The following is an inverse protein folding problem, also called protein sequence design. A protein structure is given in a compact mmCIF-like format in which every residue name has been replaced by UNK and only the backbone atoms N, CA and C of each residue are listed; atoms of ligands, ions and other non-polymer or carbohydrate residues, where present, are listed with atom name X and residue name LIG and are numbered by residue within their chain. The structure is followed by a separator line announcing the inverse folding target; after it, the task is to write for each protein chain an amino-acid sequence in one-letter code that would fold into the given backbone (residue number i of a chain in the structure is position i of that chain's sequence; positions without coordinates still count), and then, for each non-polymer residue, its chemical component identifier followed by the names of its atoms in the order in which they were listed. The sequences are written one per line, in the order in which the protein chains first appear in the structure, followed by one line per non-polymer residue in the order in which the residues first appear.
data_IF_020321926377
#
_entry.id   IF_020321926377
#
_cell.length_a   1.000
_cell.length_b   1.000
_cell.length_c   1.000
_cell.angle_alpha   90.00
_cell.angle_beta   90.00
_cell.angle_gamma   90.00
#
_symmetry.space_group_name_H-M   'P 1'
#
loop_
_entity.id
_entity.type
_entity.pdbx_description
1 polymer ?
#
# COMPACT_ATOMS: atom_id res chain seq x y z
N UNK A 1 24.51 7.24 -6.35
CA UNK A 1 22.72 7.26 -6.09
C UNK A 1 22.04 8.25 -6.27
N UNK A 2 21.28 8.66 -7.26
CA UNK A 2 20.58 9.75 -7.51
C UNK A 2 19.30 8.91 -7.26
N UNK A 3 18.40 10.84 -6.94
CA UNK A 3 17.18 10.93 -6.86
C UNK A 3 15.77 10.01 -7.89
N UNK A 4 15.08 9.77 -7.57
CA UNK A 4 14.56 8.96 -9.00
C UNK A 4 12.77 9.07 -8.79
N UNK A 5 12.50 8.86 -9.70
CA UNK A 5 10.83 8.83 -9.68
C UNK A 5 10.36 7.02 -10.39
N UNK A 6 9.25 7.05 -9.45
CA UNK A 6 8.73 4.94 -9.76
C UNK A 6 7.49 5.53 -10.37
N UNK A 7 7.14 4.93 -11.33
CA UNK A 7 5.31 5.32 -11.66
C UNK A 7 4.58 3.56 -12.48
N UNK A 8 4.00 2.97 -12.21
CA UNK A 8 3.27 1.70 -11.98
C UNK A 8 2.20 1.78 -13.33
N UNK A 9 2.49 3.02 -14.51
CA UNK A 9 1.60 2.67 -15.76
C UNK A 9 2.94 2.76 -17.07
N UNK A 10 2.71 2.69 -18.03
CA UNK A 10 3.79 2.45 -18.70
C UNK A 10 4.37 4.40 -19.60
N UNK A 11 4.85 4.48 -19.90
CA UNK A 11 5.72 5.70 -20.67
C UNK A 11 4.28 6.04 -21.57
N UNK A 12 3.96 7.17 -21.48
CA UNK A 12 3.62 8.54 -22.66
C UNK A 12 4.28 9.17 -23.35
N UNK A 13 3.60 9.94 -24.47
CA UNK A 13 4.65 11.53 -24.75
C UNK A 13 4.77 12.30 -23.80
N UNK A 14 4.48 12.40 -22.55
CA UNK A 14 4.72 13.37 -21.07
C UNK A 14 6.16 12.42 -20.78
N UNK A 15 6.98 11.46 -20.71
CA UNK A 15 7.75 11.03 -19.97
C UNK A 15 9.11 12.18 -20.44
N UNK A 16 9.21 12.69 -21.29
CA UNK A 16 10.72 13.30 -21.80
C UNK A 16 10.24 15.03 -20.68
N UNK A 17 8.98 14.86 -21.01
CA UNK A 17 8.68 16.26 -20.47
C UNK A 17 8.78 16.68 -18.74
N UNK A 18 8.25 15.25 -18.07
CA UNK A 18 8.74 14.81 -16.68
C UNK A 18 10.21 14.70 -16.23
N UNK A 19 10.92 14.02 -17.46
CA UNK A 19 12.27 13.90 -16.69
C UNK A 19 13.31 15.14 -16.81
N UNK A 20 12.61 16.08 -17.49
CA UNK A 20 13.40 17.39 -18.07
C UNK A 20 12.75 17.87 -17.02
N UNK A 21 11.75 18.00 -15.99
CA UNK A 21 11.28 18.98 -15.37
C UNK A 21 12.02 18.69 -13.36
N UNK A 22 11.78 17.13 -13.36
CA UNK A 22 12.16 16.86 -12.22
C UNK A 22 13.76 16.37 -11.96
N UNK A 23 14.30 16.64 -13.08
CA UNK A 23 15.68 16.67 -13.30
C UNK A 23 16.47 15.44 -12.92
N UNK A 24 15.78 14.55 -12.26
CA UNK A 24 16.08 13.31 -11.88
C UNK A 24 15.35 11.85 -13.05
N UNK A 25 15.98 10.55 -12.90
CA UNK A 25 15.27 9.21 -13.92
C UNK A 25 14.37 9.12 -13.01
N UNK A 26 13.18 8.54 -14.15
CA UNK A 26 11.75 8.56 -14.00
C UNK A 26 11.76 6.83 -14.50
N UNK A 27 11.23 6.35 -14.11
CA UNK A 27 11.33 4.83 -14.05
C UNK A 27 9.74 4.17 -14.60
N UNK A 28 9.28 3.61 -15.22
CA UNK A 28 7.88 3.28 -15.72
C UNK A 28 7.76 1.72 -15.76
N UNK A 29 6.54 1.25 -15.62
CA UNK A 29 6.19 -0.34 -15.40
C UNK A 29 6.81 -0.63 -14.39
N UNK A 30 6.87 -0.30 -13.09
CA UNK A 30 7.35 0.04 -11.74
C UNK A 30 5.95 -0.93 -10.86
N UNK A 31 5.94 -1.62 -9.91
CA UNK A 31 5.00 -2.44 -9.60
C UNK A 31 4.68 -1.12 -8.07
N UNK A 32 5.19 0.13 -8.05
CA UNK A 32 5.12 1.19 -7.50
C UNK A 32 4.66 2.00 -7.59
N UNK A 33 4.19 3.07 -7.06
CA UNK A 33 4.40 4.93 -7.33
C UNK A 33 5.16 5.50 -6.20
N UNK A 34 6.22 6.63 -6.39
CA UNK A 34 7.10 6.99 -5.66
C UNK A 34 8.23 7.72 -6.14
N UNK A 35 9.10 8.27 -4.70
CA UNK A 35 10.06 8.66 -4.83
C UNK A 35 11.55 8.13 -4.26
N UNK A 36 12.16 7.72 -4.13
CA UNK A 36 13.56 6.93 -4.06
C UNK A 36 14.41 8.40 -3.61
N UNK A 37 14.89 7.95 -2.62
CA UNK A 37 15.95 9.38 -2.11
C UNK A 37 17.22 8.69 -1.48
N UNK A 38 18.37 8.67 -2.10
CA UNK A 38 19.88 7.97 -1.36
C UNK A 38 19.92 8.89 0.36
N UNK A 39 19.98 7.74 0.88
CA UNK A 39 19.87 7.74 2.48
C UNK A 39 20.81 8.97 3.08
N UNK A 40 21.81 8.92 2.67
CA UNK A 40 22.94 9.87 2.23
C UNK A 40 22.64 11.24 2.30
N UNK A 41 21.10 11.20 1.41
CA UNK A 41 20.50 12.94 1.06
C UNK A 41 19.58 13.05 2.36
N UNK A 42 18.88 11.92 3.02
CA UNK A 42 17.70 12.06 3.82
C UNK A 42 18.46 12.88 5.37
N UNK A 43 19.75 12.99 5.54
CA UNK A 43 20.26 13.28 6.88
C UNK A 43 20.73 14.48 6.18
N UNK A 44 20.84 15.54 5.20
CA UNK A 44 21.52 16.72 4.79
C UNK A 44 20.67 17.36 4.88
N UNK A 45 20.87 18.82 6.19
CA UNK A 45 20.31 19.64 6.27
C UNK A 45 19.95 20.91 5.08
N UNK A 46 18.42 20.08 4.43
CA UNK A 46 18.11 21.37 3.57
C UNK A 46 18.25 22.96 3.95
N UNK A 47 18.45 23.59 3.06
CA UNK A 47 19.25 25.13 3.28
C UNK A 47 17.59 25.81 2.95
N UNK A 48 17.05 25.08 2.67
CA UNK A 48 15.46 26.07 2.42
C UNK A 48 14.40 25.18 3.27
N UNK A 49 14.70 24.59 4.42
CA UNK A 49 13.69 23.72 4.79
C UNK A 49 13.06 24.58 5.76
N UNK A 50 11.21 24.96 5.42
CA UNK A 50 10.82 25.74 6.36
C UNK A 50 9.58 24.85 6.85
N UNK A 51 9.82 24.55 8.43
CA UNK A 51 8.72 23.83 9.07
C UNK A 51 7.07 24.66 9.27
N UNK A 52 6.94 25.47 8.12
CA UNK A 52 5.62 26.94 8.32
C UNK A 52 5.49 26.09 7.12
N UNK A 53 6.46 26.29 6.02
CA UNK A 53 5.81 25.74 4.21
C UNK A 53 5.49 24.73 4.37
N UNK A 54 6.22 23.82 5.24
CA UNK A 54 5.82 21.85 5.03
C UNK A 54 4.61 21.70 5.54
N UNK A 55 4.28 22.39 7.04
CA UNK A 55 2.76 22.12 7.32
C UNK A 55 1.83 22.72 6.32
N UNK A 56 2.02 23.68 5.71
CA UNK A 56 1.46 24.58 4.70
C UNK A 56 0.86 23.44 3.69
N UNK A 57 1.75 22.79 2.87
CA UNK A 57 1.83 21.74 2.19
C UNK A 57 1.20 20.54 2.55
N UNK A 58 0.81 20.17 3.20
CA UNK A 58 0.44 18.79 3.85
C UNK A 58 -0.92 19.21 3.98
N UNK A 59 -1.41 20.72 4.19
CA UNK A 59 -2.50 21.08 4.92
C UNK A 59 -3.07 21.08 3.51
N UNK A 60 -2.89 21.55 2.54
CA UNK A 60 -3.19 21.69 1.25
C UNK A 60 -3.33 19.55 0.26
N UNK A 61 -2.59 19.41 0.65
CA UNK A 61 -2.82 17.86 -0.11
C UNK A 61 -3.85 17.39 0.78
N UNK A 62 -4.11 17.28 2.20
CA UNK A 62 -5.07 16.88 2.90
C UNK A 62 -6.29 17.37 2.92
N UNK A 63 -6.21 18.97 2.45
CA UNK A 63 -7.39 19.43 1.70
C UNK A 63 -8.19 18.79 0.29
N UNK A 64 -7.26 19.06 -0.82
CA UNK A 64 -7.39 18.32 -1.73
C UNK A 64 -7.55 16.64 -1.63
N UNK A 65 -6.73 15.97 -0.99
CA UNK A 65 -7.34 14.75 -0.54
C UNK A 65 -9.19 14.53 -0.10
N UNK A 66 -9.33 15.52 0.17
CA UNK A 66 -11.00 15.44 0.83
C UNK A 66 -11.88 16.36 0.10
N UNK A 67 -11.11 17.19 -1.03
CA UNK A 67 -12.00 17.83 -2.46
C UNK A 67 -12.19 16.49 -3.33
N UNK A 68 -11.54 15.43 -3.27
CA UNK A 68 -11.96 14.51 -4.30
C UNK A 68 -13.40 13.91 -3.72
N UNK A 69 -13.74 13.45 -5.53
CA UNK A 69 -15.14 13.28 -5.80
C UNK A 69 -15.44 11.93 -5.31
N UNK A 70 -14.33 11.34 -4.65
CA UNK A 70 -15.10 9.96 -4.25
C UNK A 70 -15.06 9.86 -2.78
N UNK A 71 -16.62 9.67 -2.87
CA UNK A 71 -17.05 9.04 -1.31
C UNK A 71 -16.35 7.80 -1.18
N UNK A 72 -15.29 6.92 -0.70
CA UNK A 72 -14.33 5.99 -1.00
C UNK A 72 -15.69 5.02 -0.53
N UNK A 73 -15.58 4.22 -1.70
CA UNK A 73 -16.56 3.30 -1.74
C UNK A 73 -16.63 1.90 -0.77
N UNK A 74 -17.16 1.18 -0.47
CA UNK A 74 -17.41 0.45 0.65
C UNK A 74 -16.12 -0.67 0.64
N UNK A 75 -15.75 -1.20 -0.33
CA UNK A 75 -14.41 -1.79 -0.53
C UNK A 75 -13.68 -0.86 0.21
N UNK A 76 -13.06 0.23 -0.48
CA UNK A 76 -12.04 1.29 0.05
C UNK A 76 -12.58 1.66 2.14
N UNK A 77 -13.28 1.70 2.16
CA UNK A 77 -13.84 1.55 3.81
C UNK A 77 -13.30 0.36 4.68
N UNK A 78 -13.98 -0.68 3.90
CA UNK A 78 -13.48 -1.99 4.38
C UNK A 78 -11.75 -1.82 4.65
N UNK A 79 -11.24 -1.88 3.41
CA UNK A 79 -9.38 -2.08 3.58
C UNK A 79 -9.14 -0.97 4.96
N UNK A 80 -9.57 0.35 4.60
CA UNK A 80 -9.20 1.18 5.81
C UNK A 80 -9.69 0.36 7.06
N UNK A 81 -10.47 0.02 7.26
CA UNK A 81 -10.79 -0.60 8.38
C UNK A 81 -9.30 -1.88 8.42
N UNK A 82 -9.74 -2.95 8.28
CA UNK A 82 -8.65 -3.69 8.01
C UNK A 82 -6.97 -2.99 8.37
N UNK A 83 -6.59 -2.52 7.59
CA UNK A 83 -5.31 -1.36 8.03
C UNK A 83 -5.14 -0.85 9.38
N UNK A 84 -6.00 -0.29 10.03
CA UNK A 84 -6.59 0.13 11.40
C UNK A 84 -6.06 -0.47 12.56
N UNK A 85 -6.46 -1.98 12.25
CA UNK A 85 -6.50 -3.29 13.17
C UNK A 85 -4.85 -3.68 13.50
N UNK A 86 -4.32 -3.49 14.04
CA UNK A 86 -3.29 -3.64 14.36
C UNK A 86 -3.07 -5.53 14.94
N UNK A 87 -3.97 -5.98 15.18
CA UNK A 87 -3.73 -7.50 15.92
C UNK A 87 -4.24 -8.40 15.16
N UNK A 88 -5.67 -8.10 14.47
CA UNK A 88 -6.35 -9.64 14.12
C UNK A 88 -7.06 -8.70 12.72
N UNK A 89 -7.42 -9.36 11.39
CA UNK A 89 -8.40 -8.47 10.84
C UNK A 89 -9.66 -8.86 11.30
N UNK A 90 -10.35 -8.28 10.79
CA UNK A 90 -12.03 -8.72 11.62
C UNK A 90 -12.87 -9.75 10.73
N UNK A 91 -13.76 -10.35 10.98
CA UNK A 91 -14.34 -11.38 10.30
C UNK A 91 -15.44 -10.45 9.99
N UNK A 92 -16.02 -10.98 8.84
CA UNK A 92 -17.07 -10.71 8.13
C UNK A 92 -18.25 -9.94 9.11
N UNK A 93 -18.64 -10.47 9.72
CA UNK A 93 -19.53 -10.64 10.75
C UNK A 93 -19.19 -9.10 11.67
N UNK A 94 -18.35 -9.29 12.35
CA UNK A 94 -17.50 -7.79 12.79
C UNK A 94 -17.76 -6.75 12.33
N UNK A 95 -17.36 -6.67 10.84
CA UNK A 95 -17.09 -5.80 9.85
C UNK A 95 -18.73 -5.25 9.09
N UNK A 96 -19.19 -6.18 9.10
CA UNK A 96 -20.77 -6.03 8.84
C UNK A 96 -21.17 -4.92 10.02
N UNK A 97 -21.09 -5.42 11.10
CA UNK A 97 -22.04 -5.08 12.53
C UNK A 97 -21.06 -3.22 12.71
N UNK A 98 -19.61 -2.93 12.37
CA UNK A 98 -19.34 -2.03 12.23
C UNK A 98 -19.68 -0.86 11.18
N UNK A 99 -20.31 -1.55 9.86
CA UNK A 99 -20.94 -0.51 9.07
C UNK A 99 -22.34 -0.57 9.37
N UNK A 100 -23.41 -1.18 10.35
CA UNK A 100 -24.70 -1.01 10.77
C UNK A 100 -25.03 -2.03 9.51
N UNK A 101 -24.75 -2.82 8.99
CA UNK A 101 -24.73 -4.06 7.55
C UNK A 101 -24.70 -5.10 8.05
N UNK A 102 -26.03 -6.18 7.79
CA UNK A 102 -25.94 -7.52 7.98
C UNK A 102 -24.69 -7.97 7.36
N UNK A 103 -24.11 -9.25 7.30
CA UNK A 103 -23.07 -9.97 6.63
C UNK A 103 -23.59 -10.66 5.33
N UNK A 104 -24.65 -10.53 4.86
CA UNK A 104 -25.35 -10.65 3.54
C UNK A 104 -25.10 -9.13 2.49
N UNK A 105 -25.85 -8.07 3.31
CA UNK A 105 -25.74 -6.71 2.50
C UNK A 105 -24.32 -6.28 2.49
N UNK A 106 -23.33 -6.21 3.62
CA UNK A 106 -21.58 -6.03 2.91
C UNK A 106 -21.20 -6.92 2.14
N UNK A 107 -21.79 -8.14 1.48
CA UNK A 107 -21.00 -9.17 0.88
C UNK A 107 -21.64 -9.06 -0.32
N UNK A 108 -23.19 -8.24 -0.50
CA UNK A 108 -23.98 -7.69 -2.11
C UNK A 108 -23.12 -6.31 -2.29
N UNK A 109 -22.71 -5.76 -1.50
CA UNK A 109 -22.33 -4.25 -2.05
C UNK A 109 -20.88 -4.44 -2.75
N UNK A 110 -20.03 -5.19 -1.74
CA UNK A 110 -19.19 -5.58 -2.15
C UNK A 110 -18.75 -6.43 -3.95
N UNK A 111 -19.54 -7.03 -3.99
CA UNK A 111 -19.71 -7.90 -5.30
C UNK A 111 -20.38 -6.81 -6.22
N UNK A 112 -21.06 -5.62 -5.84
CA UNK A 112 -21.76 -4.61 -6.73
C UNK A 112 -20.53 -3.53 -6.93
N UNK A 113 -19.56 -3.52 -6.00
CA UNK A 113 -18.09 -2.93 -6.53
C UNK A 113 -16.93 -3.89 -7.52
N UNK A 114 -17.46 -5.33 -7.82
CA UNK A 114 -16.59 -6.02 -8.51
C UNK A 114 -15.30 -6.94 -7.40
N UNK A 115 -15.80 -6.44 -6.10
CA UNK A 115 -14.74 -7.16 -5.21
C UNK A 115 -15.30 -8.37 -4.25
N UNK A 116 -14.62 -8.92 -3.65
CA UNK A 116 -14.90 -9.80 -2.15
C UNK A 116 -14.79 -9.62 -0.84
N UNK A 117 -14.91 -9.85 -0.05
CA UNK A 117 -14.18 -9.74 1.46
C UNK A 117 -12.94 -10.53 1.96
N UNK A 118 -13.35 -11.36 0.84
CA UNK A 118 -11.86 -12.30 0.65
C UNK A 118 -10.94 -12.08 -0.03
N UNK A 119 -11.11 -11.23 -1.20
CA UNK A 119 -10.22 -10.73 -1.78
C UNK A 119 -9.93 -9.47 -1.14
N UNK A 120 -10.56 -8.25 -0.54
CA UNK A 120 -9.65 -7.76 -0.10
C UNK A 120 -9.05 -7.68 1.44
N UNK A 121 -9.57 -8.78 1.85
CA UNK A 121 -8.03 -9.75 2.78
C UNK A 121 -6.98 -10.08 2.67
N UNK A 122 -6.98 -10.65 1.29
CA UNK A 122 -5.61 -11.13 0.39
C UNK A 122 -5.04 -10.01 0.11
N UNK A 123 -5.99 -9.04 -0.13
CA UNK A 123 -5.11 -7.34 -1.04
C UNK A 123 -4.38 -7.34 0.40
N UNK A 124 -4.88 -6.96 1.07
CA UNK A 124 -4.09 -5.82 2.41
C UNK A 124 -3.25 -7.31 3.22
N UNK A 125 -3.42 -8.45 3.27
CA UNK A 125 -2.29 -9.08 3.45
C UNK A 125 -1.21 -9.23 2.74
N UNK A 126 -1.61 -9.14 1.55
CA UNK A 126 -0.36 -9.40 0.33
C UNK A 126 0.24 -7.75 0.39
N UNK A 127 -0.34 -6.29 0.52
CA UNK A 127 0.32 -5.27 0.75
C UNK A 127 1.02 -5.17 2.13
N UNK A 128 0.60 -6.05 2.96
CA UNK A 128 1.44 -5.51 4.63
C UNK A 128 2.39 -6.93 4.83
N UNK A 129 2.24 -8.07 3.63
CA UNK A 129 3.62 -8.58 3.92
C UNK A 129 5.05 -8.06 3.13
N UNK A 130 4.47 -7.24 1.85
CA UNK A 130 5.66 -6.59 1.54
C UNK A 130 6.80 -5.82 2.13
N UNK A 131 5.28 -4.88 2.72
CA UNK A 131 5.91 -3.59 3.94
C UNK A 131 6.94 -4.33 4.79
N UNK A 132 5.96 -5.50 5.82
CA UNK A 132 7.13 -6.07 6.78
C UNK A 132 8.37 -7.18 6.11
N UNK A 133 8.33 -7.97 4.79
CA UNK A 133 9.45 -8.45 4.36
C UNK A 133 10.29 -7.37 4.29
N UNK A 134 10.44 -6.07 2.87
CA UNK A 134 10.91 -5.02 3.00
C UNK A 134 11.62 -4.53 3.91
N UNK A 135 11.39 -4.17 5.42
CA UNK A 135 11.50 -3.63 6.17
C UNK A 135 12.94 -4.15 7.19
N UNK A 136 12.97 -5.77 6.53
CA UNK A 136 14.15 -7.01 6.97
C UNK A 136 14.23 -6.94 8.73
N UNK A 137 12.63 -6.57 9.38
CA UNK A 137 12.82 -6.37 10.99
C UNK A 137 12.15 -7.85 11.27
N UNK A 138 11.59 -8.55 10.82
CA UNK A 138 10.72 -9.60 10.99
C UNK A 138 11.13 -10.62 10.19
N UNK A 139 11.26 -11.94 10.73
CA UNK A 139 11.10 -13.02 10.34
C UNK A 139 9.84 -13.88 9.48
N UNK A 140 10.38 -14.39 8.25
CA UNK A 140 9.23 -15.17 7.21
C UNK A 140 8.03 -15.67 8.36
N UNK A 141 8.60 -16.07 9.52
CA UNK A 141 7.54 -16.85 10.18
C UNK A 141 6.93 -15.81 11.39
N UNK A 142 6.93 -14.55 11.95
CA UNK A 142 6.95 -13.51 11.99
C UNK A 142 5.98 -12.98 11.16
N UNK A 143 6.14 -12.83 9.88
CA UNK A 143 5.31 -12.01 9.22
C UNK A 143 4.12 -12.87 8.76
N UNK A 144 4.35 -14.36 8.87
CA UNK A 144 3.14 -15.05 8.90
C UNK A 144 1.92 -15.17 9.77
N UNK A 145 2.29 -15.09 11.02
CA UNK A 145 1.56 -15.10 12.28
C UNK A 145 0.86 -13.42 12.22
N UNK A 146 1.62 -12.32 12.08
CA UNK A 146 1.05 -10.83 11.30
C UNK A 146 0.50 -10.86 10.84
N UNK A 147 0.07 -11.88 9.71
CA UNK A 147 -1.10 -11.71 8.96
C UNK A 147 -1.94 -12.71 9.29
N UNK A 148 -1.87 -13.63 10.51
CA UNK A 148 -3.01 -14.20 10.85
C UNK A 148 -2.85 -14.83 10.10
N UNK A 149 -1.93 -15.89 9.28
CA UNK A 149 -1.95 -17.37 9.21
C UNK A 149 -1.65 -18.43 10.58
N UNK A 150 -2.31 -19.05 10.40
CA UNK A 150 -1.73 -20.38 11.74
C UNK A 150 -0.54 -21.17 11.46
N UNK A 151 -0.49 -21.28 9.84
CA UNK A 151 0.59 -22.14 9.03
C UNK A 151 1.74 -21.16 8.32
N UNK A 152 3.22 -21.36 8.54
CA UNK A 152 4.08 -20.75 7.98
C UNK A 152 3.89 -20.86 6.31
N UNK A 153 3.47 -22.16 5.94
CA UNK A 153 3.54 -22.86 5.06
C UNK A 153 2.17 -22.35 4.21
N UNK A 154 1.09 -22.28 4.79
CA UNK A 154 -0.16 -21.07 4.00
C UNK A 154 0.36 -20.15 3.52
N UNK A 155 1.36 -19.12 4.58
CA UNK A 155 1.48 -18.04 4.02
C UNK A 155 2.97 -18.41 2.69
N UNK A 156 3.45 -18.92 2.83
CA UNK A 156 4.31 -19.02 1.59
C UNK A 156 3.27 -19.55 0.37
N UNK A 157 2.82 -20.64 0.46
CA UNK A 157 1.66 -20.64 -1.02
C UNK A 157 0.79 -19.45 -1.37
N UNK A 158 0.06 -18.45 -0.19
CA UNK A 158 -0.34 -17.39 -0.54
C UNK A 158 0.44 -15.95 -1.37
N UNK A 159 1.77 -16.14 -0.81
CA UNK A 159 2.72 -15.38 -1.00
C UNK A 159 3.08 -15.41 -2.60
N UNK A 160 3.90 -16.99 -2.56
CA UNK A 160 4.59 -17.19 -4.00
C UNK A 160 3.02 -16.59 -5.12
N UNK A 161 1.66 -17.07 -4.78
CA UNK A 161 0.56 -16.95 -5.91
C UNK A 161 0.50 -15.39 -6.18
N UNK A 162 0.65 -14.94 -5.14
CA UNK A 162 0.77 -12.91 -5.21
C UNK A 162 1.80 -12.38 -6.01
N UNK A 163 3.37 -13.15 -5.76
CA UNK A 163 4.16 -12.60 -6.37
C UNK A 163 4.79 -13.05 -6.99
N UNK A 164 4.35 -14.50 -7.22
CA UNK A 164 5.12 -15.32 -8.76
C UNK A 164 6.56 -16.43 -7.94
N UNK A 165 7.00 -15.83 -6.91
CA UNK A 165 8.46 -15.99 -6.23
C UNK A 165 8.16 -16.05 -4.62
N UNK A 166 8.40 -16.95 -4.16
CA UNK A 166 8.43 -17.38 -2.95
C UNK A 166 9.17 -15.86 -1.83
N UNK A 167 8.49 -15.88 -0.44
CA UNK A 167 9.41 -14.92 0.86
C UNK A 167 11.01 -14.87 0.92
N UNK A 168 11.16 -16.00 0.29
CA UNK A 168 13.28 -16.06 0.98
C UNK A 168 13.83 -15.88 -0.48
N UNK A 169 13.37 -15.80 -1.42
CA UNK A 169 13.64 -15.23 -2.55
C UNK A 169 13.17 -13.84 -2.43
N UNK A 170 12.20 -13.09 -2.14
CA UNK A 170 11.95 -11.64 -2.52
C UNK A 170 12.88 -10.96 -1.27
N UNK A 171 13.34 -11.87 -0.05
CA UNK A 171 13.71 -10.50 0.35
C UNK A 171 15.54 -10.92 0.14
N UNK A 172 16.03 -12.11 -1.23
CA UNK A 172 16.85 -11.53 -1.74
C UNK A 172 17.00 -10.79 -2.54
N UNK A 173 16.34 -10.28 -3.13
CA UNK A 173 16.51 -9.44 -4.35
C UNK A 173 16.60 -7.86 -4.03
#
# INVERSE_FOLDING_TARGET
SECGLSFPFASDDSADLLQTLCHCPVRYEQNWAGLFIPLALVDQQQTLSNAGSFRDAVSICQQELKALPDQPTLANRVRKLMLSQHQRFPSLELTARYFHMTPRTLHRHLLNEGTSYKNLIEEVRHQLALKYLASGRMTIQEVAYALNYTEVANFRRAFKRWQGIPPSEYIKS
#
